data_IF_869051774023
#
_entry.id   IF_869051774023
#
_cell.length_a   1.000
_cell.length_b   1.000
_cell.length_c   1.000
_cell.angle_alpha   90.00
_cell.angle_beta   90.00
_cell.angle_gamma   90.00
#
_symmetry.space_group_name_H-M   'P 1'
#
loop_
_entity.id
_entity.type
_entity.pdbx_description
1 polymer ?
#
# COMPACT_ATOMS: atom_id res chain seq x y z
N UNK A 1 2.51 -30.06 -35.12
CA UNK A 1 3.33 -30.06 -35.86
C UNK A 1 4.56 -28.70 -36.05
N UNK A 2 5.91 -28.82 -35.98
CA UNK A 2 6.68 -28.16 -36.02
C UNK A 2 6.67 -26.83 -37.14
N UNK A 3 7.18 -25.63 -37.15
CA UNK A 3 8.00 -24.84 -37.74
C UNK A 3 8.71 -23.78 -37.03
N UNK A 4 9.57 -23.52 -36.68
CA UNK A 4 10.47 -22.31 -36.11
C UNK A 4 11.23 -21.90 -37.66
N UNK A 5 11.38 -20.60 -37.22
CA UNK A 5 12.11 -20.35 -37.99
C UNK A 5 13.59 -18.91 -36.96
N UNK A 6 14.74 -19.18 -37.35
CA UNK A 6 16.12 -18.72 -36.31
C UNK A 6 16.55 -16.77 -37.21
N UNK A 7 16.52 -16.58 -36.55
CA UNK A 7 18.26 -15.52 -36.03
C UNK A 7 18.95 -14.81 -37.76
N UNK A 8 19.28 -13.65 -37.85
CA UNK A 8 20.51 -13.33 -37.84
C UNK A 8 20.57 -11.41 -37.49
N UNK A 9 21.10 -11.65 -36.24
CA UNK A 9 22.62 -10.71 -35.89
C UNK A 9 23.11 -9.95 -37.36
N UNK A 10 23.63 -8.78 -36.48
CA UNK A 10 24.68 -7.96 -37.07
C UNK A 10 24.86 -7.46 -36.12
N UNK A 11 26.62 -7.41 -35.89
CA UNK A 11 27.25 -7.08 -34.64
C UNK A 11 28.23 -5.71 -35.09
N UNK A 12 28.67 -4.31 -34.55
CA UNK A 12 29.70 -3.91 -34.89
C UNK A 12 29.64 -2.87 -33.62
N UNK A 13 29.84 -2.38 -31.84
CA UNK A 13 31.12 -1.99 -31.60
C UNK A 13 31.97 -0.71 -32.07
N UNK A 14 31.53 0.11 -31.83
CA UNK A 14 33.34 1.08 -31.16
C UNK A 14 32.39 2.48 -30.34
N UNK A 15 32.83 2.30 -29.41
CA UNK A 15 33.20 3.58 -28.34
C UNK A 15 34.35 3.49 -28.32
N UNK A 16 35.31 4.83 -27.82
CA UNK A 16 35.11 6.34 -27.43
C UNK A 16 35.25 7.37 -27.44
N UNK A 17 35.60 8.09 -26.57
CA UNK A 17 36.10 9.82 -26.07
C UNK A 17 35.39 10.77 -26.99
N UNK A 18 35.24 12.07 -26.40
CA UNK A 18 35.23 12.36 -25.07
C UNK A 18 34.79 13.78 -25.27
N UNK A 19 34.51 14.66 -23.98
CA UNK A 19 35.10 15.78 -23.63
C UNK A 19 34.07 16.70 -24.46
N UNK A 20 34.07 18.25 -23.65
CA UNK A 20 33.57 19.47 -23.96
C UNK A 20 32.43 20.09 -23.37
N UNK A 21 32.13 20.57 -22.67
CA UNK A 21 31.76 21.84 -21.80
C UNK A 21 30.30 22.87 -22.72
N UNK A 22 29.54 22.61 -21.96
CA UNK A 22 28.76 24.07 -21.51
C UNK A 22 27.48 24.15 -20.42
N UNK A 23 28.43 24.41 -19.16
CA UNK A 23 27.23 25.20 -19.01
C UNK A 23 28.04 26.51 -18.68
N UNK A 24 28.32 27.95 -18.05
CA UNK A 24 26.69 28.09 -17.60
C UNK A 24 26.24 29.97 -18.37
N UNK A 25 24.69 29.61 -17.96
CA UNK A 25 24.48 31.25 -17.70
C UNK A 25 23.96 31.79 -17.04
N UNK A 26 23.66 32.04 -15.57
CA UNK A 26 23.02 32.36 -14.94
C UNK A 26 22.97 34.49 -15.28
N UNK A 27 21.99 34.91 -15.69
CA UNK A 27 21.52 35.90 -15.67
C UNK A 27 20.71 36.81 -14.35
N UNK A 28 21.58 37.16 -13.84
CA UNK A 28 21.62 38.51 -13.26
C UNK A 28 20.20 39.22 -13.48
N UNK A 29 19.27 39.24 -13.17
CA UNK A 29 17.98 40.21 -12.85
C UNK A 29 18.69 41.66 -11.29
N UNK A 30 20.05 42.32 -11.96
CA UNK A 30 20.19 43.65 -11.50
C UNK A 30 19.13 44.93 -12.20
N UNK A 31 18.24 44.49 -11.36
CA UNK A 31 17.49 45.87 -12.02
C UNK A 31 16.58 46.39 -10.48
N UNK A 32 16.02 47.31 -10.10
CA UNK A 32 15.55 47.75 -9.04
C UNK A 32 15.05 46.72 -7.51
N UNK A 33 16.52 46.71 -6.78
CA UNK A 33 16.79 46.63 -5.84
C UNK A 33 16.55 48.14 -4.64
N UNK A 34 15.14 48.32 -4.12
CA UNK A 34 15.13 49.40 -2.92
C UNK A 34 16.24 49.07 -1.83
N UNK A 35 16.44 50.32 -1.63
CA UNK A 35 17.50 50.29 -0.34
C UNK A 35 16.86 49.49 0.87
N UNK A 36 15.69 49.27 1.10
CA UNK A 36 14.90 48.14 1.95
C UNK A 36 15.64 46.82 1.68
N UNK A 37 15.71 46.19 0.77
CA UNK A 37 16.22 44.97 0.33
C UNK A 37 17.77 44.77 0.43
N UNK A 38 18.25 45.83 0.54
CA UNK A 38 19.73 45.29 0.39
C UNK A 38 20.13 45.70 1.86
N UNK A 39 19.30 46.39 2.87
CA UNK A 39 19.58 45.82 4.48
C UNK A 39 18.98 44.45 4.82
N UNK A 40 17.64 44.16 4.36
CA UNK A 40 17.04 42.73 4.62
C UNK A 40 18.05 41.69 4.29
N UNK A 41 18.97 41.77 3.01
CA UNK A 41 19.83 40.48 2.69
C UNK A 41 21.03 40.76 3.43
N UNK A 42 21.35 41.83 3.95
CA UNK A 42 22.02 41.75 4.51
C UNK A 42 22.11 40.93 6.25
N UNK A 43 21.01 40.99 6.96
CA UNK A 43 20.75 41.17 7.90
C UNK A 43 20.37 39.54 7.94
N UNK A 44 20.05 39.07 6.84
CA UNK A 44 19.72 37.27 6.41
C UNK A 44 21.14 37.07 6.09
N UNK A 45 22.21 37.22 5.91
CA UNK A 45 23.40 37.37 5.67
C UNK A 45 24.07 36.88 7.14
N UNK A 46 24.17 37.93 8.00
CA UNK A 46 24.60 37.64 9.62
C UNK A 46 24.10 37.29 9.89
N UNK A 47 22.90 36.72 9.95
CA UNK A 47 22.36 35.78 10.75
C UNK A 47 22.52 34.08 9.95
N UNK A 48 22.78 34.02 8.83
CA UNK A 48 23.28 32.81 8.36
C UNK A 48 24.93 32.05 8.45
N UNK A 49 25.75 33.42 8.86
CA UNK A 49 26.99 33.57 9.22
C UNK A 49 27.68 32.96 10.65
N UNK A 50 26.00 33.56 11.47
CA UNK A 50 25.91 33.59 12.66
C UNK A 50 25.55 31.89 13.36
N UNK A 51 24.59 31.49 12.74
CA UNK A 51 24.12 29.94 12.95
C UNK A 51 25.05 29.23 12.21
N UNK A 52 26.23 29.52 10.91
CA UNK A 52 27.33 28.79 10.93
C UNK A 52 28.29 28.66 11.80
N UNK A 53 28.40 29.73 12.32
CA UNK A 53 29.21 29.77 13.62
C UNK A 53 28.74 28.97 14.61
N UNK A 54 27.67 29.12 15.21
CA UNK A 54 27.31 28.51 15.98
C UNK A 54 27.31 26.55 16.13
N UNK A 55 26.61 26.20 14.43
CA UNK A 55 26.87 25.03 13.99
C UNK A 55 28.56 24.27 14.15
N UNK A 56 29.15 25.22 14.19
CA UNK A 56 30.77 25.25 13.78
C UNK A 56 30.76 24.79 15.42
N UNK A 57 30.46 25.74 16.48
CA UNK A 57 30.77 25.37 17.96
C UNK A 57 30.48 24.11 18.46
N UNK A 58 29.01 24.06 18.26
CA UNK A 58 28.35 22.89 18.09
C UNK A 58 29.17 21.69 17.78
N UNK A 59 29.57 21.47 16.94
CA UNK A 59 30.79 20.43 16.28
C UNK A 59 32.14 20.86 16.90
N UNK A 60 32.76 21.85 17.31
CA UNK A 60 33.89 21.65 18.66
C UNK A 60 33.74 21.26 19.46
N UNK A 61 32.54 21.64 20.50
CA UNK A 61 31.83 21.44 21.67
C UNK A 61 31.49 20.06 21.79
N UNK A 62 31.13 19.52 20.86
CA UNK A 62 30.41 18.17 20.86
C UNK A 62 31.76 17.37 20.29
N UNK A 63 33.00 17.34 21.13
CA UNK A 63 32.85 15.69 21.18
C UNK A 63 32.03 14.79 20.82
N UNK A 64 31.74 14.58 19.27
CA UNK A 64 30.47 13.26 19.23
C UNK A 64 30.73 12.52 19.68
N UNK A 65 30.05 12.07 20.69
CA UNK A 65 29.94 10.98 21.70
C UNK A 65 30.53 9.85 20.47
N UNK A 66 31.95 8.94 20.81
CA UNK A 66 31.86 8.14 20.65
C UNK A 66 31.15 6.47 20.61
N UNK A 67 29.96 6.89 20.24
CA UNK A 67 28.35 5.77 20.14
C UNK A 67 29.46 4.43 19.58
N UNK A 68 29.76 3.69 20.44
CA UNK A 68 30.16 2.32 19.30
C UNK A 68 28.94 1.74 19.01
N UNK A 69 28.76 1.43 17.72
CA UNK A 69 27.47 0.88 17.05
C UNK A 69 27.14 -0.05 17.55
N UNK A 70 26.28 -0.14 18.38
CA UNK A 70 25.19 -1.00 18.66
C UNK A 70 24.54 -2.00 17.72
N UNK A 71 25.33 -3.37 17.67
CA UNK A 71 24.86 -4.57 16.48
C UNK A 71 24.01 -5.45 17.80
N UNK A 72 23.19 -6.24 17.29
CA UNK A 72 22.45 -7.71 17.96
C UNK A 72 23.14 -8.55 17.43
N UNK A 73 24.88 -9.00 17.35
CA UNK A 73 25.51 -10.01 16.58
C UNK A 73 25.20 -10.54 18.59
N UNK A 74 25.09 -10.45 18.98
CA UNK A 74 25.20 -11.33 20.22
C UNK A 74 23.56 -11.72 20.64
N UNK A 75 22.51 -11.38 20.06
CA UNK A 75 21.27 -11.85 20.16
C UNK A 75 20.88 -12.84 19.29
N UNK A 76 20.56 -13.70 19.85
CA UNK A 76 20.02 -15.24 19.44
C UNK A 76 18.66 -15.05 19.14
N UNK A 77 18.51 -15.84 17.27
CA UNK A 77 17.54 -15.55 16.93
C UNK A 77 17.23 -17.27 16.27
N UNK A 78 16.33 -17.61 16.20
CA UNK A 78 15.67 -19.03 15.60
C UNK A 78 15.17 -18.44 14.35
N UNK A 79 15.69 -19.44 13.15
CA UNK A 79 15.72 -19.10 11.91
C UNK A 79 15.25 -20.40 10.98
N UNK A 80 13.91 -20.23 10.27
CA UNK A 80 13.56 -21.35 9.08
C UNK A 80 13.68 -21.32 8.09
N UNK A 81 13.79 -21.22 6.86
CA UNK A 81 13.35 -21.28 5.69
C UNK A 81 11.84 -21.78 5.33
N UNK A 82 11.00 -21.06 4.45
CA UNK A 82 9.79 -21.53 4.27
C UNK A 82 9.31 -20.97 3.07
N UNK A 83 8.68 -22.31 2.48
CA UNK A 83 8.17 -21.97 0.83
C UNK A 83 7.33 -20.51 0.52
N UNK A 84 7.81 -19.97 -0.06
CA UNK A 84 7.06 -19.01 -1.04
C UNK A 84 6.48 -19.14 -1.81
N UNK A 85 5.20 -18.96 -2.18
CA UNK A 85 4.56 -19.04 -3.57
C UNK A 85 3.51 -17.83 -4.20
N UNK A 86 3.22 -17.17 -5.06
CA UNK A 86 3.00 -15.90 -5.96
C UNK A 86 1.74 -16.60 -6.18
N UNK A 87 0.11 -15.93 -5.48
CA UNK A 87 -0.72 -15.90 -6.40
C UNK A 87 -1.41 -14.37 -6.79
N UNK A 88 -0.72 -13.42 -6.64
CA UNK A 88 -0.72 -11.77 -7.62
C UNK A 88 -0.78 -12.38 -8.93
N UNK A 89 -1.85 -12.14 -9.72
CA UNK A 89 -1.65 -11.89 -11.31
C UNK A 89 -1.18 -10.87 -12.16
N UNK A 90 -0.89 -9.95 -11.57
CA UNK A 90 -0.39 -8.44 -11.67
C UNK A 90 1.16 -8.89 -12.01
N UNK A 91 1.38 -9.37 -11.16
CA UNK A 91 3.00 -9.97 -10.94
C UNK A 91 3.99 -10.62 -11.04
N UNK A 92 4.30 -11.23 -11.73
CA UNK A 92 4.94 -13.01 -12.33
C UNK A 92 6.24 -12.95 -11.47
N UNK A 93 6.16 -13.12 -9.66
CA UNK A 93 6.73 -13.43 -9.31
C UNK A 93 7.24 -14.62 -9.01
N UNK A 94 8.50 -15.47 -9.23
CA UNK A 94 9.24 -17.11 -9.18
C UNK A 94 8.69 -17.54 -7.85
N UNK A 95 8.80 -18.75 -7.00
CA UNK A 95 8.37 -19.33 -6.10
C UNK A 95 9.70 -19.89 -5.72
N UNK A 96 9.72 -19.44 -4.22
CA UNK A 96 11.06 -19.13 -4.17
C UNK A 96 11.18 -20.08 -2.02
N UNK A 97 11.93 -19.55 -1.72
CA UNK A 97 12.23 -19.44 -0.15
C UNK A 97 12.20 -18.04 0.69
N UNK A 98 11.18 -18.53 1.95
CA UNK A 98 12.22 -16.75 2.32
C UNK A 98 12.27 -17.09 3.92
N UNK A 99 13.73 -16.45 4.72
CA UNK A 99 13.80 -16.61 5.46
C UNK A 99 12.81 -16.26 6.60
N UNK A 100 12.29 -16.82 7.86
CA UNK A 100 11.67 -16.12 8.84
C UNK A 100 12.54 -16.35 10.22
N UNK A 101 12.70 -15.26 11.13
CA UNK A 101 13.36 -15.13 11.80
C UNK A 101 12.52 -14.76 13.52
N UNK A 102 13.42 -15.69 14.48
CA UNK A 102 11.93 -15.43 15.69
C UNK A 102 13.03 -15.27 16.46
N UNK A 103 13.17 -14.84 18.09
CA UNK A 103 13.67 -14.66 18.93
C UNK A 103 13.94 -15.75 19.84
N UNK A 104 14.69 -16.11 20.54
CA UNK A 104 14.66 -17.30 21.05
C UNK A 104 13.85 -17.06 22.48
N UNK A 105 13.51 -16.62 22.92
CA UNK A 105 12.97 -16.42 23.84
C UNK A 105 11.45 -16.08 23.63
N UNK A 106 11.03 -15.91 22.38
CA UNK A 106 9.91 -15.45 22.08
C UNK A 106 9.28 -15.84 20.59
N UNK A 107 8.53 -17.04 20.17
CA UNK A 107 8.13 -17.00 18.73
C UNK A 107 6.99 -16.36 18.12
N UNK A 108 6.34 -15.50 19.26
CA UNK A 108 5.27 -14.75 18.71
C UNK A 108 4.95 -14.05 17.30
N UNK A 109 6.09 -13.32 17.15
CA UNK A 109 6.30 -12.16 16.23
C UNK A 109 7.64 -12.97 15.16
N UNK A 110 7.14 -13.15 14.32
CA UNK A 110 8.11 -13.38 13.13
C UNK A 110 8.82 -12.10 12.38
N UNK A 111 10.10 -12.38 12.27
CA UNK A 111 10.83 -10.99 11.56
C UNK A 111 11.42 -12.16 10.49
N UNK A 112 11.93 -10.87 9.72
CA UNK A 112 12.19 -10.79 7.91
C UNK A 112 13.03 -10.08 8.02
N UNK A 113 14.73 -10.79 7.30
CA UNK A 113 15.67 -9.82 6.58
C UNK A 113 15.02 -8.92 5.27
N UNK A 114 15.21 -7.34 5.40
CA UNK A 114 14.37 -6.47 4.18
C UNK A 114 14.90 -7.21 3.29
N UNK A 115 16.51 -7.15 2.89
CA UNK A 115 16.45 -7.34 1.76
C UNK A 115 16.95 -8.96 0.98
N UNK A 116 16.71 -9.84 1.58
CA UNK A 116 16.48 -11.24 1.49
C UNK A 116 14.48 -10.80 0.50
N UNK A 117 13.91 -10.36 1.90
CA UNK A 117 12.64 -10.40 1.35
C UNK A 117 12.43 -9.43 -0.36
N UNK A 118 12.91 -8.24 0.12
CA UNK A 118 13.10 -7.78 -1.57
C UNK A 118 13.60 -8.36 -2.83
N UNK A 119 14.79 -9.04 -2.75
CA UNK A 119 15.37 -9.78 -3.66
C UNK A 119 13.97 -11.17 -4.19
N UNK A 120 13.92 -11.58 -3.28
CA UNK A 120 12.64 -12.84 -3.41
C UNK A 120 11.34 -11.93 -3.72
N UNK A 121 11.38 -10.72 -4.07
CA UNK A 121 10.16 -10.13 -4.40
C UNK A 121 10.54 -9.73 -5.54
N UNK A 122 11.39 -9.74 -6.19
CA UNK A 122 12.08 -9.02 -7.65
C UNK A 122 11.16 -9.02 -8.80
N UNK A 123 9.95 -9.55 -8.49
CA UNK A 123 8.80 -9.62 -9.24
C UNK A 123 7.78 -8.73 -9.43
N UNK A 124 7.74 -8.07 -8.37
CA UNK A 124 6.68 -6.26 -7.51
C UNK A 124 7.96 -5.86 -7.76
N UNK A 125 9.28 -5.81 -7.09
CA UNK A 125 10.28 -4.77 -6.23
C UNK A 125 11.03 -4.41 -7.51
N UNK A 126 11.45 -3.40 -7.99
CA UNK A 126 12.62 -2.94 -9.03
C UNK A 126 13.62 -3.10 -7.37
N UNK A 127 14.28 -4.09 -8.02
CA UNK A 127 15.62 -4.38 -6.93
C UNK A 127 16.90 -2.67 -7.81
N UNK A 128 16.67 -2.52 -8.71
CA UNK A 128 17.44 -1.49 -9.26
C UNK A 128 17.53 -0.45 -9.20
N UNK A 129 16.08 0.30 -8.48
CA UNK A 129 15.40 1.36 -8.28
C UNK A 129 15.89 2.21 -6.84
N UNK A 130 16.69 0.89 -6.59
CA UNK A 130 17.27 1.75 -5.04
C UNK A 130 18.73 1.26 -5.07
N UNK A 131 19.03 2.08 -3.94
CA UNK A 131 20.38 1.96 -3.85
C UNK A 131 20.50 1.63 -2.17
N UNK A 132 21.77 0.73 -1.41
CA UNK A 132 21.60 0.55 -0.27
C UNK A 132 22.40 1.02 0.81
N UNK A 133 22.59 1.43 2.22
CA UNK A 133 24.02 1.36 2.34
C UNK A 133 23.63 1.51 3.70
N UNK A 134 24.70 1.23 4.82
CA UNK A 134 25.28 0.77 6.16
C UNK A 134 25.75 1.97 6.24
N UNK A 135 25.47 3.05 7.78
CA UNK A 135 25.73 3.91 8.35
C UNK A 135 25.92 3.53 9.92
N UNK A 136 26.71 2.78 10.08
CA UNK A 136 27.46 2.02 11.37
C UNK A 136 27.63 3.49 12.37
N UNK A 137 27.71 4.50 12.35
CA UNK A 137 28.04 5.60 13.34
C UNK A 137 26.75 5.76 13.68
N UNK A 138 25.56 5.88 13.25
CA UNK A 138 24.16 6.47 13.30
C UNK A 138 23.44 5.49 14.00
N UNK A 139 23.84 3.93 13.71
CA UNK A 139 23.14 2.60 13.45
C UNK A 139 22.25 2.72 12.56
N UNK A 140 22.23 3.40 11.11
CA UNK A 140 21.35 2.87 10.03
C UNK A 140 21.51 2.32 9.07
N UNK A 141 20.45 2.01 8.22
CA UNK A 141 20.17 1.10 7.28
C UNK A 141 19.56 2.34 6.32
N UNK A 142 20.27 2.29 5.34
CA UNK A 142 19.30 3.37 4.86
C UNK A 142 18.57 3.08 3.17
N UNK A 143 17.93 2.82 2.52
CA UNK A 143 17.57 2.79 1.52
C UNK A 143 16.95 4.29 0.38
N UNK A 144 17.58 4.45 -1.03
CA UNK A 144 17.52 5.26 -1.71
C UNK A 144 17.13 5.51 -2.85
N UNK A 145 16.31 5.80 -3.34
CA UNK A 145 15.54 6.18 -5.26
C UNK A 145 16.80 7.85 -5.29
N UNK A 146 16.29 7.68 -6.74
CA UNK A 146 17.45 8.45 -7.51
C UNK A 146 16.46 8.87 -8.68
N UNK A 147 16.13 10.61 -8.82
CA UNK A 147 15.51 10.74 -9.96
C UNK A 147 16.69 11.58 -10.79
N UNK A 148 16.74 11.80 -12.14
CA UNK A 148 17.71 12.63 -12.80
C UNK A 148 19.09 12.65 -12.12
N UNK A 149 19.27 11.78 -11.30
CA UNK A 149 20.75 11.58 -10.80
C UNK A 149 20.90 12.35 -9.53
N UNK A 150 19.88 12.80 -8.38
CA UNK A 150 19.70 13.18 -7.47
C UNK A 150 18.77 12.36 -6.75
N UNK A 151 19.27 12.36 -5.19
CA UNK A 151 18.15 11.96 -4.22
C UNK A 151 17.09 12.26 -4.43
N UNK A 152 16.31 10.95 -4.85
CA UNK A 152 14.41 11.53 -4.85
C UNK A 152 13.96 11.31 -3.25
N UNK A 153 14.15 10.03 -2.75
CA UNK A 153 13.32 9.52 -1.55
C UNK A 153 14.72 8.89 -0.80
N UNK A 154 14.62 8.24 0.45
CA UNK A 154 14.65 7.49 1.42
C UNK A 154 13.66 7.21 2.21
N UNK A 155 14.71 5.80 3.15
CA UNK A 155 13.68 5.25 4.30
C UNK A 155 15.16 5.11 4.65
N UNK A 156 14.76 5.40 6.36
CA UNK A 156 15.85 5.57 7.22
C UNK A 156 15.19 4.29 8.01
N UNK A 157 16.12 3.25 8.54
CA UNK A 157 16.09 2.34 9.22
C UNK A 157 16.93 2.49 10.41
N UNK A 158 16.94 3.01 12.00
CA UNK A 158 17.65 3.30 12.89
C UNK A 158 17.25 1.91 13.96
N UNK A 159 17.96 1.32 14.36
CA UNK A 159 17.74 -0.25 14.79
C UNK A 159 18.28 0.36 16.23
N UNK A 160 19.05 0.91 16.92
CA UNK A 160 19.43 1.42 18.39
C UNK A 160 18.13 2.03 18.53
N UNK A 161 17.22 2.91 17.70
CA UNK A 161 16.27 3.46 18.48
C UNK A 161 14.82 2.93 17.95
N UNK A 162 15.05 2.04 17.67
CA UNK A 162 13.38 1.30 17.04
C UNK A 162 12.63 2.30 16.43
N UNK A 163 13.11 3.19 15.26
CA UNK A 163 12.11 3.53 14.13
C UNK A 163 12.81 3.67 12.59
N UNK A 164 11.13 3.91 11.70
CA UNK A 164 11.58 3.95 10.45
C UNK A 164 11.38 5.55 9.99
N UNK A 165 12.00 6.08 9.07
CA UNK A 165 12.05 7.59 8.29
C UNK A 165 11.94 7.55 7.35
N UNK A 166 10.81 7.81 6.67
CA UNK A 166 10.68 7.50 5.53
C UNK A 166 10.91 9.09 4.85
N UNK A 167 11.15 9.75 4.21
CA UNK A 167 11.57 11.49 3.56
C UNK A 167 9.91 11.70 2.88
N UNK A 168 9.22 10.63 2.31
CA UNK A 168 8.03 10.44 1.50
C UNK A 168 7.64 9.25 1.56
N UNK A 169 6.37 9.02 1.87
CA UNK A 169 5.66 7.44 1.79
C UNK A 169 6.18 7.07 0.03
N UNK A 170 6.50 7.78 -0.97
CA UNK A 170 6.57 7.61 -2.02
C UNK A 170 7.85 6.35 -2.83
N UNK A 171 8.57 6.98 -1.85
CA UNK A 171 9.85 5.88 -1.69
C UNK A 171 9.40 4.29 -1.93
N UNK A 172 8.03 3.78 -1.25
CA UNK A 172 7.86 2.52 -0.97
C UNK A 172 6.73 1.94 -2.43
N UNK A 173 6.65 3.12 -3.21
CA UNK A 173 5.75 2.69 -4.42
C UNK A 173 6.88 3.03 -5.71
N UNK A 174 7.75 4.13 -5.49
CA UNK A 174 8.46 3.85 -6.64
C UNK A 174 9.43 2.63 -6.79
N UNK A 175 9.65 2.01 -5.72
CA UNK A 175 10.84 0.66 -6.13
C UNK A 175 9.88 -0.60 -7.02
N UNK A 176 8.35 -0.13 -6.86
CA UNK A 176 7.49 -1.37 -7.50
C UNK A 176 7.52 -1.11 -8.93
N UNK A 177 7.45 -1.93 -9.21
CA UNK A 177 7.35 -2.59 -10.91
C UNK A 177 5.92 -2.40 -11.30
N UNK A 178 6.09 -1.66 -12.75
CA UNK A 178 4.28 -1.76 -13.37
C UNK A 178 3.49 -3.18 -13.43
N UNK A 179 2.34 -3.20 -12.86
CA UNK A 179 1.45 -3.78 -13.28
C UNK A 179 1.50 -4.35 -14.73
N UNK A 180 1.44 -5.49 -14.31
CA UNK A 180 1.30 -6.99 -15.68
C UNK A 180 0.24 -7.27 -16.67
N UNK A 181 -1.42 -7.46 -15.76
CA UNK A 181 -2.38 -7.49 -16.89
C UNK A 181 -3.31 -6.14 -17.02
N UNK A 182 -3.32 -5.15 -15.70
CA UNK A 182 -4.04 -3.96 -16.24
C UNK A 182 -2.93 -2.92 -15.96
N UNK A 183 -3.61 -1.66 -16.52
CA UNK A 183 -2.60 -0.09 -16.54
C UNK A 183 -3.64 0.79 -16.30
N UNK A 184 -3.66 1.26 -14.58
CA UNK A 184 -4.24 1.99 -14.59
C UNK A 184 -3.41 3.76 -14.40
N UNK A 185 -2.55 3.39 -14.89
CA UNK A 185 -2.14 5.13 -15.46
C UNK A 185 -1.75 5.16 -16.54
N UNK A 186 -2.83 5.04 -17.46
CA UNK A 186 -2.69 4.76 -18.93
C UNK A 186 -3.53 5.87 -19.44
N UNK A 187 -4.18 6.59 -18.71
CA UNK A 187 -4.90 8.00 -19.22
C UNK A 187 -5.03 8.88 -17.96
N UNK A 188 -3.77 8.74 -17.21
CA UNK A 188 -3.65 9.43 -15.82
C UNK A 188 -2.21 10.27 -16.78
N UNK A 189 -3.09 12.09 -16.99
CA UNK A 189 -1.59 12.84 -16.80
C UNK A 189 -1.79 13.31 -15.38
N UNK A 190 -0.61 13.04 -14.89
CA UNK A 190 -0.16 13.54 -13.43
C UNK A 190 0.45 15.30 -13.63
N UNK A 191 -0.15 15.70 -13.42
CA UNK A 191 0.58 17.46 -13.03
C UNK A 191 1.12 17.06 -11.70
N UNK A 192 1.87 16.27 -11.12
CA UNK A 192 2.04 16.47 -9.40
C UNK A 192 3.41 17.75 -9.64
N UNK A 193 3.13 18.44 -8.73
CA UNK A 193 3.97 18.89 -7.95
C UNK A 193 4.24 18.26 -6.70
N UNK A 194 5.85 17.81 -7.03
CA UNK A 194 6.33 17.22 -5.44
C UNK A 194 5.54 18.34 -4.28
N UNK A 195 4.70 17.57 -3.89
CA UNK A 195 4.65 18.38 -2.48
C UNK A 195 5.08 17.40 -1.82
N UNK A 196 5.95 17.74 -0.96
CA UNK A 196 6.83 16.80 0.00
C UNK A 196 5.31 16.66 1.16
N UNK A 197 5.12 15.66 2.10
CA UNK A 197 4.74 15.48 3.22
C UNK A 197 6.15 16.14 3.97
N UNK A 198 5.48 17.35 4.61
CA UNK A 198 5.86 18.55 4.83
C UNK A 198 7.28 17.48 5.07
N UNK A 199 8.20 18.78 4.58
CA UNK A 199 9.32 18.66 4.64
C UNK A 199 10.45 18.38 5.54
N UNK A 200 10.03 17.72 6.65
CA UNK A 200 10.14 16.70 7.45
C UNK A 200 9.84 15.10 7.57
N UNK A 201 9.51 14.80 6.63
CA UNK A 201 8.65 13.63 6.22
C UNK A 201 8.19 12.49 7.18
N UNK A 202 7.87 11.07 6.95
CA UNK A 202 7.15 10.57 8.24
C UNK A 202 7.79 9.61 8.67
N UNK A 203 7.87 9.65 10.06
CA UNK A 203 8.19 8.40 11.22
C UNK A 203 7.50 7.66 11.79
N UNK A 204 7.85 6.25 11.55
CA UNK A 204 7.22 5.62 12.27
C UNK A 204 8.00 5.10 13.41
N UNK A 205 7.82 5.27 14.30
CA UNK A 205 7.89 5.16 15.85
C UNK A 205 8.24 3.82 16.55
N UNK A 206 8.81 2.86 16.21
CA UNK A 206 8.07 1.30 16.35
C UNK A 206 8.37 1.21 18.16
N UNK A 207 9.18 1.38 18.62
CA UNK A 207 9.56 1.76 19.99
C UNK A 207 8.42 1.75 21.02
N UNK A 208 7.17 2.81 20.54
CA UNK A 208 6.10 2.96 21.12
C UNK A 208 5.00 2.45 21.26
N UNK A 209 5.83 0.99 20.06
CA UNK A 209 4.87 -0.21 19.88
C UNK A 209 5.18 -1.10 20.45
N UNK A 210 6.14 -1.79 21.02
CA UNK A 210 7.20 -2.53 21.55
C UNK A 210 7.58 -3.39 20.48
N UNK A 211 7.82 -2.63 19.34
CA UNK A 211 8.75 -3.65 18.05
C UNK A 211 10.09 -2.90 17.97
N UNK A 212 11.06 -4.20 17.53
CA UNK A 212 12.17 -3.62 17.67
C UNK A 212 12.85 -3.90 15.86
N UNK A 213 14.01 -3.19 16.16
CA UNK A 213 14.35 -3.47 14.48
C UNK A 213 15.68 -3.84 14.84
N UNK A 214 16.34 -5.31 14.29
CA UNK A 214 17.33 -6.10 14.56
C UNK A 214 18.13 -5.91 13.25
N UNK A 215 19.74 -5.18 13.94
CA UNK A 215 20.90 -5.30 13.00
C UNK A 215 21.76 -6.40 13.35
N UNK A 216 22.15 -7.42 12.75
CA UNK A 216 22.86 -8.76 12.83
C UNK A 216 23.53 -9.12 11.88
N UNK A 217 24.92 -9.24 11.95
CA UNK A 217 25.46 -10.04 10.79
C UNK A 217 25.61 -8.91 9.48
N UNK A 218 24.97 -7.80 9.76
CA UNK A 218 24.68 -6.84 8.41
C UNK A 218 23.29 -7.15 7.71
N UNK A 219 22.69 -7.83 8.27
CA UNK A 219 21.31 -7.80 8.06
C UNK A 219 20.11 -7.03 8.63
N UNK A 220 19.25 -6.56 7.74
CA UNK A 220 18.38 -5.78 8.92
C UNK A 220 17.01 -6.56 8.85
N UNK A 221 16.60 -6.81 10.21
CA UNK A 221 15.53 -7.71 10.39
C UNK A 221 14.61 -7.40 10.87
N UNK A 222 13.51 -7.07 10.41
CA UNK A 222 12.13 -5.81 11.05
C UNK A 222 11.01 -7.21 11.28
N UNK A 223 9.95 -6.59 11.90
CA UNK A 223 8.87 -7.45 12.07
C UNK A 223 8.23 -7.47 10.56
N UNK A 224 7.73 -9.17 10.22
CA UNK A 224 7.05 -9.35 9.47
C UNK A 224 6.12 -8.54 8.70
N UNK A 225 4.91 -8.37 10.23
CA UNK A 225 3.93 -7.78 10.02
C UNK A 225 4.62 -5.99 9.57
N UNK A 226 5.30 -5.26 10.11
CA UNK A 226 5.69 -4.31 9.79
C UNK A 226 6.51 -3.96 8.24
N UNK A 227 6.92 -4.76 7.90
CA UNK A 227 7.49 -5.12 6.09
C UNK A 227 5.95 -5.38 5.31
N UNK A 228 5.08 -6.24 5.77
CA UNK A 228 4.47 -6.32 4.90
C UNK A 228 2.97 -4.88 5.14
N UNK A 229 2.91 -4.41 5.90
CA UNK A 229 2.26 -2.34 5.73
C UNK A 229 3.22 -2.16 4.63
N UNK A 230 4.20 -2.04 4.87
CA UNK A 230 5.11 -0.91 4.61
C UNK A 230 5.17 -0.92 3.02
N UNK A 231 6.05 -2.10 3.01
CA UNK A 231 6.26 -2.52 1.24
C UNK A 231 5.79 -3.40 0.36
N UNK A 232 4.36 -3.93 0.95
CA UNK A 232 3.59 -4.72 0.41
C UNK A 232 1.89 -4.21 0.19
N UNK A 233 1.12 -3.76 1.64
CA UNK A 233 -0.06 -3.22 1.78
C UNK A 233 -0.46 -2.29 0.96
N UNK A 234 0.89 -0.93 0.63
CA UNK A 234 0.63 -0.11 -0.01
C UNK A 234 0.68 0.02 -1.68
N UNK A 235 0.90 -1.23 -2.46
CA UNK A 235 0.74 -1.41 -3.33
C UNK A 235 -0.53 -2.60 -3.57
N UNK A 236 -1.48 -2.65 -2.72
CA UNK A 236 -2.29 -3.80 -3.01
C UNK A 236 -1.65 -5.49 -3.23
N UNK A 237 -0.45 -5.95 -2.91
CA UNK A 237 0.12 -6.60 -2.54
C UNK A 237 -0.13 -7.16 -0.97
N UNK A 238 -0.15 -8.58 -0.40
CA UNK A 238 -0.08 -9.05 0.74
C UNK A 238 0.48 -10.36 1.03
N UNK A 239 1.67 -9.99 1.59
CA UNK A 239 2.43 -11.80 2.33
C UNK A 239 1.03 -12.45 3.71
N UNK A 240 1.44 -13.28 3.53
CA UNK A 240 0.56 -14.24 4.71
C UNK A 240 1.87 -15.27 5.00
N UNK A 241 2.16 -15.23 6.24
CA UNK A 241 2.98 -15.94 6.73
C UNK A 241 2.07 -16.77 8.01
N UNK A 242 1.89 -18.10 7.69
CA UNK A 242 1.06 -19.08 9.12
C UNK A 242 1.83 -19.97 10.02
N UNK A 243 2.84 -19.45 9.65
CA UNK A 243 3.72 -20.56 10.03
C UNK A 243 4.21 -21.57 9.78
N UNK A 244 4.25 -22.05 8.79
CA UNK A 244 4.09 -22.98 8.00
C UNK A 244 4.74 -22.32 7.02
N UNK A 245 4.21 -21.37 5.88
CA UNK A 245 4.80 -20.65 4.52
C UNK A 245 4.18 -19.27 4.02
N UNK A 246 4.69 -18.71 2.86
CA UNK A 246 4.75 -17.13 2.84
C UNK A 246 3.82 -17.51 1.58
N UNK A 247 2.60 -16.87 1.11
CA UNK A 247 1.89 -16.47 0.50
C UNK A 247 1.76 -15.03 0.16
N UNK A 248 2.25 -15.16 -1.35
CA UNK A 248 1.47 -13.67 -1.60
C UNK A 248 -0.07 -13.87 -2.21
N UNK A 249 -0.87 -12.83 -2.37
CA UNK A 249 -1.96 -12.25 -2.73
C UNK A 249 -2.19 -10.95 -3.16
N UNK A 250 -3.25 -10.60 -4.21
CA UNK A 250 -3.52 -9.55 -4.67
C UNK A 250 -4.56 -8.56 -3.35
N UNK A 251 -4.25 -7.35 -3.32
CA UNK A 251 -5.00 -6.95 -1.77
C UNK A 251 -4.79 -7.51 -0.79
N UNK A 252 -5.69 -8.59 -1.03
CA UNK A 252 -5.87 -9.73 0.86
C UNK A 252 -6.82 -10.30 0.29
N UNK A 253 -6.54 -11.66 1.24
CA UNK A 253 -7.21 -12.70 0.93
C UNK A 253 -8.84 -12.59 1.27
N UNK A 254 -9.63 -12.86 -0.11
CA UNK A 254 -10.54 -12.58 -0.14
C UNK A 254 -11.61 -10.72 -0.56
N UNK A 255 -10.41 -9.74 -0.32
CA UNK A 255 -10.74 -8.80 -0.54
C UNK A 255 -11.38 -7.37 -1.89
N UNK A 256 -11.12 -8.22 -2.80
CA UNK A 256 -11.60 -8.34 -4.39
C UNK A 256 -12.49 -9.15 -4.99
N UNK A 257 -13.51 -9.53 -4.17
CA UNK A 257 -14.01 -11.24 -4.30
C UNK A 257 -13.71 -12.19 -4.36
N UNK A 258 -13.74 -13.44 -4.42
CA UNK A 258 -13.11 -14.54 -4.22
C UNK A 258 -11.76 -15.10 -4.63
N UNK A 259 -10.75 -15.12 -3.58
CA UNK A 259 -9.04 -15.60 -3.76
C UNK A 259 -9.34 -17.08 -4.46
N UNK A 260 -8.86 -17.43 -5.43
CA UNK A 260 -7.97 -18.79 -5.57
C UNK A 260 -8.13 -19.74 -4.22
N UNK A 261 -9.24 -20.87 -4.36
CA UNK A 261 -9.11 -21.82 -3.29
C UNK A 261 -7.92 -22.33 -3.29
N UNK A 262 -6.85 -22.54 -3.60
CA UNK A 262 -5.59 -22.93 -3.72
C UNK A 262 -4.73 -22.31 -2.66
N UNK A 263 -4.96 -20.76 -2.66
CA UNK A 263 -4.11 -19.72 -1.81
C UNK A 263 -5.04 -19.51 -0.61
N UNK A 264 -6.40 -19.65 -0.69
CA UNK A 264 -7.13 -19.59 0.72
C UNK A 264 -6.49 -20.83 1.57
N UNK A 265 -6.99 -22.16 0.91
CA UNK A 265 -6.04 -23.47 1.48
C UNK A 265 -4.79 -23.32 2.10
N UNK A 266 -3.80 -22.12 1.55
CA UNK A 266 -2.12 -22.47 1.81
C UNK A 266 -2.25 -21.44 2.91
N UNK A 267 -2.95 -20.29 2.89
CA UNK A 267 -3.01 -19.69 3.89
C UNK A 267 -3.79 -20.01 5.35
N UNK A 268 -5.04 -20.05 5.15
CA UNK A 268 -6.02 -20.58 5.83
C UNK A 268 -5.98 -22.01 6.56
N UNK A 269 -5.67 -23.19 5.93
CA UNK A 269 -5.57 -24.08 6.03
C UNK A 269 -4.01 -24.53 6.90
N UNK A 270 -4.04 -24.25 8.06
CA UNK A 270 -2.73 -24.66 8.33
C UNK A 270 -2.54 -24.89 10.40
N UNK A 271 -1.22 -25.47 11.02
CA UNK A 271 -1.21 -25.85 12.35
C UNK A 271 -1.69 -25.39 13.25
N UNK A 272 -2.28 -23.67 13.31
CA UNK A 272 -2.88 -23.07 14.08
C UNK A 272 -4.34 -23.15 14.26
N UNK A 273 -5.17 -23.78 13.05
CA UNK A 273 -6.51 -23.87 13.53
C UNK A 273 -7.16 -24.64 14.54
N UNK A 274 -8.22 -24.65 14.95
CA UNK A 274 -8.63 -24.68 16.43
C UNK A 274 -7.86 -24.91 18.02
N UNK A 275 -6.97 -24.58 17.30
CA UNK A 275 -5.62 -23.77 18.69
C UNK A 275 -5.92 -22.77 19.63
N UNK A 276 -5.46 -22.38 20.24
CA UNK A 276 -5.45 -21.91 21.28
C UNK A 276 -3.86 -20.67 20.86
N UNK A 277 -4.32 -19.12 20.20
CA UNK A 277 -3.39 -18.57 20.92
C UNK A 277 -2.86 -18.55 22.11
N UNK A 278 -1.33 -17.91 21.79
CA UNK A 278 -0.96 -17.57 23.26
C UNK A 278 -0.87 -16.41 23.96
N UNK A 279 -0.36 -15.84 24.98
CA UNK A 279 -1.11 -14.50 25.23
C UNK A 279 -0.06 -13.38 24.69
N UNK A 280 0.87 -13.97 24.20
CA UNK A 280 2.47 -13.10 23.45
C UNK A 280 1.61 -12.92 22.18
N UNK A 281 0.90 -13.82 21.46
CA UNK A 281 0.65 -13.61 19.97
C UNK A 281 -0.45 -12.53 19.84
N UNK A 282 -0.90 -12.47 21.03
CA UNK A 282 -2.33 -11.63 21.65
C UNK A 282 -2.00 -9.99 21.36
N UNK A 283 -0.78 -10.34 22.06
CA UNK A 283 -0.13 -8.72 22.32
C UNK A 283 0.90 -8.39 21.44
N UNK A 284 1.41 -9.53 20.96
CA UNK A 284 1.93 -8.85 19.27
C UNK A 284 1.17 -8.25 18.84
N UNK A 285 -0.29 -8.99 18.38
CA UNK A 285 -0.80 -8.76 17.22
C UNK A 285 -1.77 -7.52 17.48
N UNK A 286 -1.71 -6.61 18.76
CA UNK A 286 -2.34 -5.75 19.49
C UNK A 286 -1.52 -4.49 19.42
N UNK A 287 -0.33 -4.76 19.48
CA UNK A 287 0.85 -3.82 19.12
C UNK A 287 1.27 -3.31 17.74
N UNK A 288 0.78 -4.23 16.43
CA UNK A 288 0.76 -3.93 15.54
C UNK A 288 -0.15 -3.35 14.77
N UNK A 289 -1.79 -3.69 15.38
CA UNK A 289 -3.11 -3.42 15.18
C UNK A 289 -2.84 -1.71 15.60
N UNK A 290 -1.98 -1.63 16.57
CA UNK A 290 -2.43 -0.03 17.21
C UNK A 290 -1.09 0.97 15.93
N UNK A 291 -0.03 0.53 15.82
CA UNK A 291 0.73 1.06 14.84
C UNK A 291 0.30 1.10 13.04
N UNK A 292 -0.65 0.34 12.68
CA UNK A 292 -1.51 -0.10 11.53
C UNK A 292 -2.49 1.25 11.38
N UNK A 293 -3.41 1.42 12.87
CA UNK A 293 -4.56 2.20 13.01
C UNK A 293 -3.83 3.36 13.26
N UNK A 294 -2.98 3.71 13.97
CA UNK A 294 -1.89 5.17 14.19
C UNK A 294 -1.33 6.24 12.63
N UNK A 295 -1.12 5.48 11.97
CA UNK A 295 -0.43 5.68 11.17
C UNK A 295 -0.92 5.93 9.86
N UNK A 296 -2.02 4.74 9.33
CA UNK A 296 -2.66 4.35 8.29
C UNK A 296 -4.18 4.78 8.05
N UNK A 297 -4.88 5.20 9.06
CA UNK A 297 -6.27 5.42 9.50
C UNK A 297 -6.85 6.65 9.12
N UNK A 298 -7.21 7.10 7.97
CA UNK A 298 -7.37 8.41 7.16
C UNK A 298 -8.49 8.96 7.93
N UNK A 299 -9.15 8.77 8.67
CA UNK A 299 -10.08 9.62 9.22
C UNK A 299 -9.35 9.81 11.24
N UNK A 300 -8.69 9.78 11.17
CA UNK A 300 -7.91 9.52 12.75
C UNK A 300 -8.36 10.86 12.82
N UNK A 301 -7.82 12.49 12.42
CA UNK A 301 -8.09 13.56 12.30
C UNK A 301 -9.30 14.04 13.32
N UNK A 302 -10.18 13.80 11.68
CA UNK A 302 -11.63 14.45 11.72
C UNK A 302 -12.21 13.17 13.10
N UNK A 303 -12.17 12.31 13.31
CA UNK A 303 -12.54 11.66 14.26
C UNK A 303 -12.15 11.95 15.63
N UNK A 304 -11.08 13.00 15.77
CA UNK A 304 -10.24 13.35 17.07
C UNK A 304 -9.39 12.05 18.11
N UNK A 305 -9.20 10.97 17.01
CA UNK A 305 -8.41 10.34 17.47
C UNK A 305 -6.91 10.44 18.10
N UNK A 306 -6.55 10.96 18.86
CA UNK A 306 -5.00 11.13 19.34
C UNK A 306 -4.45 10.04 18.92
N UNK A 307 -4.99 8.61 19.74
CA UNK A 307 -3.95 7.47 19.62
C UNK A 307 -5.31 6.09 20.01
N UNK A 308 -5.03 5.19 19.03
CA UNK A 308 -5.53 3.99 18.96
C UNK A 308 -6.18 3.60 20.29
N UNK A 309 -4.71 3.42 21.24
CA UNK A 309 -4.83 2.78 22.53
C UNK A 309 -5.61 3.44 23.23
N UNK A 310 -5.98 4.97 23.30
CA UNK A 310 -6.60 5.65 24.20
C UNK A 310 -7.88 5.59 23.73
N UNK A 311 -8.21 5.33 22.12
CA UNK A 311 -9.80 5.48 21.66
C UNK A 311 -10.20 3.72 21.98
N UNK A 312 -9.58 2.63 22.25
CA UNK A 312 -10.59 1.45 22.09
C UNK A 312 -11.01 1.81 23.37
N UNK A 313 -12.44 0.78 23.45
CA UNK A 313 -12.53 1.09 24.96
C UNK A 313 -12.14 -0.40 25.62
N UNK A 314 -11.88 0.17 27.04
CA UNK A 314 -10.93 -1.46 28.23
C UNK A 314 -11.59 -2.79 27.76
N UNK A 315 -13.24 -2.49 27.94
CA UNK A 315 -13.69 -3.90 27.23
C UNK A 315 -13.40 -4.12 25.84
N UNK A 316 -13.12 -3.53 25.13
CA UNK A 316 -12.86 -4.32 23.96
C UNK A 316 -11.33 -4.73 23.30
N UNK A 317 -10.29 -4.04 24.47
CA UNK A 317 -8.82 -4.38 24.71
C UNK A 317 -8.95 -5.41 25.34
N UNK A 318 -9.43 -5.47 26.47
CA UNK A 318 -9.25 -6.68 27.11
C UNK A 318 -9.61 -8.26 26.09
N UNK A 319 -11.02 -7.85 25.56
CA UNK A 319 -11.43 -9.15 24.53
C UNK A 319 -10.62 -9.43 23.20
N UNK A 320 -9.76 -8.32 22.74
CA UNK A 320 -8.46 -8.24 21.81
C UNK A 320 -7.40 -8.87 22.08
N UNK A 321 -6.87 -8.61 23.52
CA UNK A 321 -6.10 -9.55 23.89
C UNK A 321 -6.40 -10.85 24.49
N UNK A 322 -7.42 -11.44 24.36
CA UNK A 322 -8.32 -12.18 25.17
C UNK A 322 -6.89 -13.44 23.91
N UNK A 323 -7.13 -14.59 24.87
CA UNK A 323 -7.03 -15.80 23.93
C UNK A 323 -8.13 -16.90 22.94
N UNK A 324 -9.49 -16.70 23.70
CA UNK A 324 -10.49 -16.77 23.82
C UNK A 324 -11.08 -16.28 22.20
N UNK A 325 -10.85 -17.09 21.40
CA UNK A 325 -11.52 -17.22 19.64
C UNK A 325 -12.63 -16.02 19.94
N UNK A 326 -13.53 -16.63 20.47
CA UNK A 326 -14.96 -15.43 20.35
C UNK A 326 -14.86 -14.06 20.76
N UNK A 327 -13.93 -13.83 21.91
CA UNK A 327 -13.67 -12.57 22.34
C UNK A 327 -12.94 -11.97 21.07
N UNK A 328 -11.79 -12.23 20.97
CA UNK A 328 -10.79 -11.42 19.90
C UNK A 328 -11.30 -10.89 19.01
N UNK A 329 -12.08 -11.79 18.24
CA UNK A 329 -13.26 -12.30 16.92
C UNK A 329 -14.25 -11.24 16.75
N UNK A 330 -15.09 -10.74 18.19
CA UNK A 330 -15.94 -9.71 18.55
C UNK A 330 -15.25 -8.48 18.63
N UNK A 331 -14.24 -8.28 19.49
CA UNK A 331 -12.83 -7.46 19.27
C UNK A 331 -13.25 -6.64 18.34
N UNK A 332 -12.19 -7.42 17.17
CA UNK A 332 -12.82 -6.81 15.73
C UNK A 332 -13.72 -6.23 15.29
N UNK A 333 -15.14 -7.07 15.16
CA UNK A 333 -16.42 -6.30 14.83
C UNK A 333 -16.59 -5.26 15.65
N UNK A 334 -16.44 -4.90 16.67
CA UNK A 334 -17.19 -3.90 18.10
C UNK A 334 -16.24 -2.62 17.61
N UNK A 335 -14.73 -3.32 17.16
CA UNK A 335 -13.94 -1.66 16.99
C UNK A 335 -14.12 -1.34 15.53
N UNK A 336 -14.24 -2.27 14.39
CA UNK A 336 -14.26 -1.26 12.99
C UNK A 336 -15.70 -1.44 12.70
N UNK A 337 -16.89 -2.25 13.22
CA UNK A 337 -18.03 -2.27 12.84
C UNK A 337 -18.86 -1.31 13.39
N UNK A 338 -18.37 -1.07 14.60
CA UNK A 338 -19.26 -0.02 15.85
C UNK A 338 -18.71 0.88 16.58
N UNK A 339 -17.50 1.26 16.79
CA UNK A 339 -16.79 2.08 16.95
C UNK A 339 -16.77 2.75 16.25
N UNK A 340 -16.04 2.78 14.72
CA UNK A 340 -15.24 3.51 13.79
C UNK A 340 -16.79 3.76 13.17
N UNK A 341 -17.68 2.78 13.18
CA UNK A 341 -18.61 3.23 12.53
C UNK A 341 -18.88 3.78 11.25
N UNK A 342 -17.99 3.12 10.20
CA UNK A 342 -18.02 4.13 9.42
C UNK A 342 -17.67 2.56 7.90
N UNK A 343 -17.70 3.10 6.39
CA UNK A 343 -17.81 1.87 5.73
C UNK A 343 -16.85 1.42 5.09
N UNK A 344 -15.70 2.16 5.28
CA UNK A 344 -14.34 1.82 4.53
C UNK A 344 -13.27 1.04 4.79
N UNK A 345 -13.77 1.25 6.66
CA UNK A 345 -13.03 -0.16 7.62
C UNK A 345 -13.68 -1.21 7.32
N UNK A 346 -12.96 -2.24 7.29
CA UNK A 346 -13.43 -3.63 7.46
C UNK A 346 -12.59 -4.79 7.52
N UNK A 347 -13.13 -6.06 7.97
CA UNK A 347 -12.58 -7.25 7.99
C UNK A 347 -12.96 -8.04 6.86
N UNK A 348 -11.62 -8.43 6.24
CA UNK A 348 -11.77 -9.50 5.31
C UNK A 348 -12.30 -10.95 5.41
N UNK A 349 -11.04 -11.46 6.39
CA UNK A 349 -10.79 -12.18 7.29
C UNK A 349 -10.43 -12.65 8.65
N UNK A 350 -10.87 -13.47 9.53
CA UNK A 350 -10.93 -13.62 11.05
C UNK A 350 -9.09 -14.82 11.19
N UNK A 351 -9.11 -14.75 12.50
CA UNK A 351 -7.67 -15.24 12.98
C UNK A 351 -7.51 -16.58 11.89
N UNK A 352 -5.92 -17.30 12.45
CA UNK A 352 -5.67 -18.30 11.17
C UNK A 352 -6.05 -19.55 12.05
N UNK A 353 -6.65 -19.02 13.51
CA UNK A 353 -7.30 -19.65 14.70
C UNK A 353 -8.65 -20.68 14.70
N UNK A 354 -9.35 -19.79 13.18
CA UNK A 354 -10.56 -20.40 13.08
C UNK A 354 -9.97 -21.43 12.58
N UNK A 355 -11.45 -22.60 12.61
CA UNK A 355 -11.36 -24.22 11.65
C UNK A 355 -12.37 -24.33 10.96
N UNK A 356 -13.12 -23.04 10.55
CA UNK A 356 -13.91 -23.17 8.89
C UNK A 356 -13.18 -21.87 8.14
N UNK A 357 -12.44 -22.93 8.02
CA UNK A 357 -11.15 -21.59 6.89
C UNK A 357 -11.54 -21.44 5.76
N UNK A 358 -12.70 -22.08 4.72
CA UNK A 358 -13.63 -21.18 4.08
C UNK A 358 -14.56 -20.91 4.16
N UNK A 359 -14.97 -20.61 5.12
CA UNK A 359 -15.95 -19.64 5.01
C UNK A 359 -15.67 -18.13 5.56
N UNK A 360 -16.89 -17.40 5.40
CA UNK A 360 -16.79 -16.00 5.00
C UNK A 360 -16.80 -15.55 6.89
N UNK A 361 -16.39 -14.37 7.22
CA UNK A 361 -15.81 -14.32 8.38
C UNK A 361 -17.40 -13.83 9.06
N UNK A 362 -18.56 -13.25 8.16
CA UNK A 362 -20.03 -13.38 9.02
C UNK A 362 -20.67 -14.64 8.95
N UNK A 363 -20.40 -15.22 8.00
CA UNK A 363 -21.29 -16.92 8.55
C UNK A 363 -20.19 -17.75 9.63
N UNK A 364 -19.32 -17.14 10.21
CA UNK A 364 -18.30 -17.36 11.45
C UNK A 364 -19.15 -16.92 12.55
N UNK A 365 -19.26 -15.38 12.32
CA UNK A 365 -20.22 -14.86 13.75
C UNK A 365 -21.69 -14.62 13.27
N UNK A 366 -22.26 -16.06 12.52
CA UNK A 366 -23.58 -15.90 12.34
C UNK A 366 -24.46 -15.73 13.93
N UNK A 367 -25.49 -15.17 14.02
CA UNK A 367 -26.33 -14.90 14.93
C UNK A 367 -25.56 -13.95 16.39
N UNK A 368 -24.34 -13.40 15.87
CA UNK A 368 -23.54 -12.14 16.57
C UNK A 368 -24.38 -11.14 16.04
N UNK A 369 -24.48 -9.92 16.75
CA UNK A 369 -24.34 -8.40 16.48
C UNK A 369 -23.09 -8.29 16.02
N UNK A 370 -23.27 -8.06 14.68
CA UNK A 370 -21.78 -7.21 13.75
C UNK A 370 -22.00 -6.66 12.97
N UNK A 371 -23.04 -5.58 12.82
CA UNK A 371 -23.09 -4.29 12.09
C UNK A 371 -23.69 -3.02 12.90
N UNK A 372 -22.78 -1.96 12.90
CA UNK A 372 -22.75 -0.77 13.06
C UNK A 372 -24.00 0.06 12.34
N UNK A 373 -24.47 1.08 13.22
CA UNK A 373 -25.45 1.82 12.50
C UNK A 373 -25.67 2.82 11.10
N UNK A 374 -24.32 2.81 10.67
CA UNK A 374 -23.94 3.23 9.17
C UNK A 374 -24.44 2.08 8.22
N UNK A 375 -23.45 1.10 8.78
CA UNK A 375 -23.68 -0.60 7.75
C UNK A 375 -25.43 -0.66 7.98
N UNK A 376 -26.02 -0.22 8.53
CA UNK A 376 -27.42 -0.91 8.37
C UNK A 376 -28.62 0.03 7.63
N UNK A 377 -27.98 1.72 7.77
CA UNK A 377 -28.83 2.67 7.45
C UNK A 377 -27.93 2.28 5.67
N UNK A 378 -26.51 2.48 5.31
CA UNK A 378 -26.34 2.54 3.72
C UNK A 378 -26.85 1.27 3.29
N UNK A 379 -27.14 -0.04 3.45
CA UNK A 379 -27.43 -1.48 3.23
C UNK A 379 -29.24 -0.99 2.81
N UNK A 380 -29.91 -0.42 3.82
CA UNK A 380 -31.52 0.00 3.57
C UNK A 380 -31.38 1.31 2.53
N UNK A 381 -30.87 1.63 2.74
CA UNK A 381 -30.90 2.93 0.98
C UNK A 381 -30.21 2.40 0.13
N UNK A 382 -29.00 1.66 -0.03
CA UNK A 382 -29.05 0.71 -1.01
C UNK A 382 -30.23 -0.17 -1.74
N UNK A 383 -30.32 -1.01 -0.62
CA UNK A 383 -32.01 -1.76 -1.09
C UNK A 383 -32.86 -1.07 -1.75
N UNK A 384 -33.29 0.23 -0.98
CA UNK A 384 -34.29 0.82 -1.94
C UNK A 384 -34.01 1.64 -3.58
N UNK A 385 -32.53 1.74 -3.45
CA UNK A 385 -32.24 2.75 -5.04
C UNK A 385 -32.33 1.31 -6.13
N UNK A 386 -31.41 0.10 -5.46
CA UNK A 386 -31.34 -0.76 -6.19
C UNK A 386 -32.96 -1.85 -7.01
N UNK A 387 -33.92 -1.38 -5.61
CA UNK A 387 -35.55 -2.20 -6.03
C UNK A 387 -35.78 -0.75 -7.12
N UNK A 388 -35.84 0.49 -6.67
CA UNK A 388 -35.85 1.64 -7.70
C UNK A 388 -35.75 1.40 -8.71
N UNK A 389 -34.45 1.13 -9.34
CA UNK A 389 -33.68 1.06 -10.44
C UNK A 389 -34.20 -0.59 -10.82
N UNK A 390 -34.20 -1.85 -10.63
CA UNK A 390 -34.46 -2.86 -10.91
C UNK A 390 -36.02 -2.74 -12.24
N UNK A 391 -37.38 -2.12 -11.07
CA UNK A 391 -37.99 -1.23 -11.69
C UNK A 391 -38.24 -0.39 -12.58
N UNK A 392 -37.39 0.55 -12.58
CA UNK A 392 -37.46 1.76 -13.49
C UNK A 392 -36.47 0.97 -14.65
N UNK A 393 -35.69 -0.19 -14.97
CA UNK A 393 -35.33 -0.60 -16.07
C UNK A 393 -36.15 -1.72 -16.22
N UNK A 394 -36.95 -2.90 -15.50
CA UNK A 394 -37.56 -3.78 -16.22
C UNK A 394 -36.84 -4.81 -15.98
N UNK A 395 -35.57 -4.71 -15.61
CA UNK A 395 -34.20 -5.51 -15.66
C UNK A 395 -33.87 -5.95 -13.88
N UNK A 396 -33.09 -6.82 -13.63
CA UNK A 396 -32.49 -7.45 -12.57
C UNK A 396 -31.01 -7.24 -12.54
N UNK A 397 -30.96 -6.48 -11.48
CA UNK A 397 -29.05 -5.35 -11.69
C UNK A 397 -28.24 -6.37 -11.99
N UNK A 398 -28.43 -7.83 -11.70
CA UNK A 398 -27.60 -9.07 -12.18
C UNK A 398 -27.66 -9.30 -13.62
N UNK A 399 -28.83 -9.26 -14.01
CA UNK A 399 -28.62 -9.32 -15.71
C UNK A 399 -28.37 -7.93 -16.30
N UNK A 400 -28.01 -6.99 -16.30
CA UNK A 400 -27.34 -5.21 -16.34
C UNK A 400 -26.38 -5.67 -16.75
N UNK A 401 -25.59 -5.43 -18.15
CA UNK A 401 -24.38 -5.49 -18.34
C UNK A 401 -24.20 -4.25 -19.76
N UNK A 402 -23.17 -4.76 -20.18
CA UNK A 402 -22.90 -2.68 -21.00
C UNK A 402 -23.73 -2.95 -22.38
N UNK A 403 -24.36 -3.80 -22.31
CA UNK A 403 -25.48 -3.44 -23.30
C UNK A 403 -26.57 -2.47 -23.25
N UNK A 404 -26.79 -2.85 -21.68
CA UNK A 404 -27.83 -1.97 -21.40
C UNK A 404 -27.47 -0.92 -20.73
N UNK A 405 -26.14 -0.15 -21.14
CA UNK A 405 -25.76 0.79 -20.15
C UNK A 405 -26.27 2.09 -21.07
N UNK A 406 -26.33 2.08 -22.26
CA UNK A 406 -26.70 3.39 -22.77
C UNK A 406 -27.62 3.25 -23.45
N UNK A 407 -28.97 4.36 -22.84
CA UNK A 407 -30.27 3.99 -23.49
C UNK A 407 -30.70 5.51 -24.03
N UNK A 408 -31.83 6.15 -25.41
CA UNK A 408 -32.26 6.98 -25.81
C UNK A 408 -33.13 7.16 -25.74
N UNK A 409 -33.66 7.85 -25.33
CA UNK A 409 -34.98 8.71 -25.49
C UNK A 409 -35.44 10.51 -25.42
N UNK A 410 -36.06 10.34 -27.01
CA UNK A 410 -35.98 11.63 -27.17
C UNK A 410 -34.96 12.35 -27.24
N UNK A 411 -34.45 13.57 -27.53
CA UNK A 411 -32.85 14.34 -27.42
C UNK A 411 -32.13 13.61 -26.57
N UNK A 412 -31.89 12.57 -26.00
CA UNK A 412 -31.00 12.28 -24.82
C UNK A 412 -30.78 11.06 -24.63
N UNK A 413 -29.51 11.24 -24.59
CA UNK A 413 -28.83 9.82 -23.93
C UNK A 413 -29.08 9.73 -22.28
N UNK A 414 -29.19 8.22 -22.28
CA UNK A 414 -29.10 8.27 -20.54
C UNK A 414 -27.48 7.12 -20.37
N UNK A 415 -26.85 7.16 -19.74
CA UNK A 415 -25.59 6.52 -19.69
C UNK A 415 -26.18 6.03 -18.10
N UNK A 416 -25.59 4.86 -17.95
CA UNK A 416 -26.01 4.32 -16.48
C UNK A 416 -24.35 3.21 -16.54
N UNK A 417 -24.01 3.69 -15.45
CA UNK A 417 -22.58 3.03 -15.23
C UNK A 417 -22.87 2.79 -13.20
N UNK A 418 -22.45 1.36 -13.86
CA UNK A 418 -22.45 -0.16 -12.11
C UNK A 418 -21.31 0.24 -11.20
N UNK A 419 -20.38 0.74 -11.87
CA UNK A 419 -19.14 0.75 -11.68
C UNK A 419 -18.29 1.40 -12.85
N UNK A 420 -16.75 1.76 -12.13
CA UNK A 420 -16.03 2.21 -12.73
C UNK A 420 -14.99 1.01 -13.09
N UNK A 421 -14.50 0.30 -14.36
CA UNK A 421 -14.19 -0.98 -14.83
C UNK A 421 -12.39 -0.42 -15.72
N UNK A 422 -11.60 -1.01 -15.19
CA UNK A 422 -10.52 -1.07 -16.25
C UNK A 422 -10.88 -2.48 -17.55
N UNK A 423 -10.38 -2.65 -18.42
CA UNK A 423 -9.95 -3.51 -19.13
C UNK A 423 -8.88 -4.04 -19.10
N UNK A 424 -8.30 -5.30 -19.48
CA UNK A 424 -6.88 -6.37 -19.39
C UNK A 424 -6.35 -5.79 -20.92
N UNK A 425 -4.83 -5.92 -20.96
CA UNK A 425 -4.49 -5.51 -21.58
C UNK A 425 -5.01 -6.47 -23.30
N UNK A 426 -5.30 -7.49 -22.86
CA UNK A 426 -6.31 -8.39 -23.46
C UNK A 426 -7.47 -7.95 -24.16
N UNK A 427 -8.41 -7.83 -23.30
CA UNK A 427 -9.84 -7.12 -23.64
C UNK A 427 -9.57 -5.78 -24.27
N UNK A 428 -8.84 -4.47 -24.22
CA UNK A 428 -8.63 -3.38 -24.43
C UNK A 428 -8.32 -3.80 -26.06
N UNK A 429 -7.49 -5.13 -26.76
CA UNK A 429 -7.38 -5.41 -28.23
C UNK A 429 -8.15 -5.40 -28.85
N UNK A 430 -9.57 -5.85 -28.01
CA UNK A 430 -10.64 -6.05 -29.25
C UNK A 430 -11.45 -5.12 -29.37
N UNK A 431 -12.01 -5.29 -30.80
CA UNK A 431 -13.03 -3.83 -31.22
C UNK A 431 -14.13 -3.76 -30.22
N UNK A 432 -14.65 -4.58 -29.02
CA UNK A 432 -15.97 -4.36 -28.32
C UNK A 432 -15.13 -3.98 -27.29
N UNK A 433 -13.72 -3.52 -26.71
CA UNK A 433 -12.95 -3.01 -25.33
C UNK A 433 -13.99 -2.19 -24.33
N UNK A 434 -15.17 -1.66 -25.72
CA UNK A 434 -16.19 -0.66 -24.49
C UNK A 434 -16.97 -1.54 -23.69
N UNK A 435 -17.01 -2.73 -23.73
CA UNK A 435 -17.82 -3.46 -23.03
C UNK A 435 -17.06 -4.05 -21.90
N UNK A 436 -15.44 -3.78 -21.60
CA UNK A 436 -14.92 -4.48 -20.76
C UNK A 436 -14.26 -2.78 -19.70
N UNK A 437 -14.33 -2.20 -20.74
CA UNK A 437 -13.39 -0.41 -20.03
C UNK A 437 -14.51 0.43 -20.19
N UNK A 438 -14.78 1.42 -19.04
CA UNK A 438 -15.41 2.72 -18.80
C UNK A 438 -15.49 3.69 -19.90
N UNK A 439 -13.65 4.19 -19.92
CA UNK A 439 -13.42 4.81 -20.86
C UNK A 439 -13.35 4.53 -22.19
N UNK A 440 -13.00 3.50 -22.80
CA UNK A 440 -13.65 2.68 -24.32
C UNK A 440 -15.29 3.09 -24.36
N UNK A 441 -15.89 2.55 -23.34
CA UNK A 441 -17.79 2.94 -23.09
C UNK A 441 -17.66 4.31 -23.75
N UNK A 442 -17.31 5.15 -23.17
CA UNK A 442 -17.97 6.69 -23.17
C UNK A 442 -17.07 7.22 -24.38
N UNK A 443 -16.16 6.17 -25.13
CA UNK A 443 -15.68 6.95 -26.22
C UNK A 443 -16.04 6.36 -27.38
N UNK A 444 -16.90 5.17 -26.78
CA UNK A 444 -17.83 4.41 -28.12
C UNK A 444 -19.23 5.47 -28.16
N UNK A 445 -19.89 5.92 -27.02
CA UNK A 445 -20.94 6.80 -26.78
C UNK A 445 -21.00 7.57 -27.74
N UNK A 446 -19.39 8.43 -27.52
CA UNK A 446 -19.40 9.66 -28.18
C UNK A 446 -19.47 9.33 -29.37
N UNK A 447 -19.07 8.28 -30.32
CA UNK A 447 -19.05 7.94 -32.02
C UNK A 447 -19.96 7.92 -32.15
N UNK A 448 -20.89 7.52 -31.57
CA UNK A 448 -22.52 6.92 -31.24
C UNK A 448 -23.47 8.22 -31.66
N UNK A 449 -23.33 9.09 -30.90
CA UNK A 449 -23.68 10.55 -31.06
C UNK A 449 -23.71 11.28 -31.79
N UNK A 450 -22.28 10.94 -32.76
CA UNK A 450 -21.89 11.72 -33.90
C UNK A 450 -22.94 11.14 -34.88
N UNK A 451 -23.43 10.24 -35.03
CA UNK A 451 -24.29 9.65 -36.39
C UNK A 451 -25.70 9.68 -35.59
N UNK A 452 -25.81 10.75 -34.74
CA UNK A 452 -28.03 10.87 -33.96
C UNK A 452 -27.34 12.61 -33.79
N UNK A 453 -27.47 13.13 -34.51
CA UNK A 453 -27.56 14.72 -34.34
C UNK A 453 -28.74 15.02 -33.61
N UNK A 454 -29.95 14.53 -33.53
CA UNK A 454 -31.10 15.17 -32.44
C UNK A 454 -30.77 14.52 -31.34
N UNK A 455 -29.66 13.97 -31.00
CA UNK A 455 -29.54 13.80 -29.08
C UNK A 455 -28.81 14.73 -29.22
N UNK A 456 -29.43 15.80 -28.33
CA UNK A 456 -28.96 17.13 -27.13
C UNK A 456 -28.03 16.96 -25.79
N UNK A 457 -28.43 15.96 -25.54
CA UNK A 457 -28.40 16.06 -23.97
C UNK A 457 -27.83 14.69 -23.55
N UNK A 458 -26.95 14.50 -22.78
CA UNK A 458 -26.22 13.15 -21.64
C UNK A 458 -26.30 13.22 -20.42
N UNK A 459 -27.42 12.47 -20.23
CA UNK A 459 -27.61 12.20 -18.58
C UNK A 459 -26.82 10.78 -18.18
N UNK A 460 -25.30 11.33 -17.25
CA UNK A 460 -24.55 10.02 -16.61
C UNK A 460 -25.29 9.64 -15.59
N UNK A 461 -25.94 8.15 -15.01
CA UNK A 461 -26.42 7.86 -13.99
C UNK A 461 -25.62 7.06 -13.18
N UNK A 462 -25.20 7.92 -12.09
CA UNK A 462 -24.33 7.11 -11.12
C UNK A 462 -24.54 6.31 -9.40
N UNK A 463 -25.95 6.55 -9.65
CA UNK A 463 -26.68 6.48 -8.25
C UNK A 463 -26.75 5.05 -7.73
N UNK A 464 -26.21 4.08 -8.11
CA UNK A 464 -25.71 2.83 -7.34
C UNK A 464 -24.66 2.40 -7.90
N UNK A 465 -23.53 3.25 -8.27
CA UNK A 465 -22.44 3.53 -8.68
C UNK A 465 -21.67 2.96 -7.03
N UNK A 466 -20.85 2.03 -7.25
CA UNK A 466 -20.21 1.66 -6.08
C UNK A 466 -18.64 2.09 -5.62
N UNK A 467 -18.19 3.42 -7.07
CA UNK A 467 -17.08 3.13 -7.15
C UNK A 467 -16.30 2.44 -8.20
N UNK A 468 -15.34 2.03 -8.60
CA UNK A 468 -13.79 1.18 -9.10
C UNK A 468 -12.88 1.85 -9.72
N UNK A 469 -12.23 1.65 -10.23
CA UNK A 469 -10.76 2.28 -10.68
C UNK A 469 -10.60 3.50 -10.86
N UNK A 470 -10.42 4.66 -10.35
CA UNK A 470 -9.80 5.70 -10.43
C UNK A 470 -9.27 6.28 -11.64
N UNK A 471 -8.46 5.74 -12.54
CA UNK A 471 -7.47 5.56 -13.98
C UNK A 471 -8.34 5.91 -14.64
N UNK A 472 -10.01 5.70 -14.28
CA UNK A 472 -11.27 6.02 -15.58
C UNK A 472 -11.05 7.66 -16.27
N UNK A 473 -10.37 8.28 -14.97
CA UNK A 473 -10.59 10.07 -15.18
C UNK A 473 -9.23 10.53 -15.71
N UNK A 474 -9.36 10.22 -17.48
CA UNK A 474 -8.54 11.39 -18.16
C UNK A 474 -9.23 12.26 -18.53
#
# INVERSE_FOLDING_TARGET
MKQTRKSKILTSVLVPLGLGVFAPISLIAASCQTESQKDENKKLKEELIEKEKEIQRIKEENKLPNVNPTNDDNLYLKSNKYEFKNFNPEYTINDNKLTAYFKGDNDAVPYIDVDEALEVLSGYIDTTGYKTFVDTTNNQKIYQTSFDGQISNQVIFNWDKNYIHATSTSFFYEIQKPQEQTNGAQFLQTKYSNKFEDNKGVLFDLEKYDMDIIFKEGKLIIPFSVFNTLFMSQGFTNLYFNGENFTNVEAGVNAFGDSPDEAVKRIRKNAKNNKTPTKAEREATYKHFLFVMDHFYGLKEHKKIKSFDSYISAADKEKFLSTNRDDFNQAYVNIFQKQLNELHTRINSLSYYEDRWMAKWYEILEGKDIRGEYYKKFNANRKMLVENFEKSFGKKLDDFNADDYIKYKGNTAFVTLLGFEDGTKEQLAKDDSWRYDTYYLMRYLMKELEKKPTIKNIVLNLAINGGGSVCVYG
#
